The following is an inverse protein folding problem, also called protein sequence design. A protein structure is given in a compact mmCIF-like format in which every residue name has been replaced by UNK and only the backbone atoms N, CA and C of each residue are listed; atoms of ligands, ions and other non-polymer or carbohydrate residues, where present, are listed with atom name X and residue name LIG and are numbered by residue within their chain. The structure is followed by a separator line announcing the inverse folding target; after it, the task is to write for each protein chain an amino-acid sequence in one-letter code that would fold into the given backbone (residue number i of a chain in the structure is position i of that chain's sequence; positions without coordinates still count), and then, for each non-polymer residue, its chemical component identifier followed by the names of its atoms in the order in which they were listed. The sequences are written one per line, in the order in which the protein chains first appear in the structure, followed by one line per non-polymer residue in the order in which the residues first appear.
data_IF_582176983874
#
_entry.id   IF_582176983874
#
_cell.length_a   1.000
_cell.length_b   1.000
_cell.length_c   1.000
_cell.angle_alpha   90.00
_cell.angle_beta   90.00
_cell.angle_gamma   90.00
#
_symmetry.space_group_name_H-M   'P 1'
#
loop_
_entity.id
_entity.type
_entity.pdbx_description
1 polymer ?
#
# COMPACT_ATOMS: atom_id res chain seq x y z
N UNK A 1 -48.56 -7.29 -6.18
CA UNK A 1 -48.15 -7.86 -4.47
C UNK A 1 -47.14 -8.84 -4.77
N UNK A 2 -46.06 -8.50 -4.79
CA UNK A 2 -44.77 -8.94 -4.36
C UNK A 2 -43.78 -8.06 -3.95
N UNK A 3 -44.05 -7.31 -2.43
CA UNK A 3 -42.66 -6.84 -2.08
C UNK A 3 -42.28 -7.93 -0.64
N UNK A 4 -41.44 -8.34 -1.19
CA UNK A 4 -40.44 -8.88 0.14
C UNK A 4 -39.31 -9.51 0.09
N UNK A 5 -38.08 -8.93 -0.18
CA UNK A 5 -37.08 -9.92 0.46
C UNK A 5 -35.67 -9.53 0.24
N UNK A 6 -35.24 -7.96 0.15
CA UNK A 6 -34.20 -7.54 -0.04
C UNK A 6 -33.70 -7.04 1.02
N UNK A 7 -34.37 -6.81 2.22
CA UNK A 7 -33.66 -6.17 3.34
C UNK A 7 -32.82 -7.77 3.84
N UNK A 8 -32.66 -8.78 3.84
CA UNK A 8 -31.90 -10.04 4.66
C UNK A 8 -30.93 -10.40 3.77
N UNK A 9 -30.23 -10.00 2.59
CA UNK A 9 -28.97 -10.75 2.11
C UNK A 9 -27.67 -9.29 2.55
N UNK A 10 -28.53 -7.79 2.95
CA UNK A 10 -27.47 -6.96 3.69
C UNK A 10 -26.58 -7.39 4.94
N UNK A 11 -27.51 -8.50 5.83
CA UNK A 11 -27.27 -8.34 6.98
C UNK A 11 -25.96 -9.77 7.58
N UNK A 12 -26.13 -10.16 6.20
CA UNK A 12 -25.22 -11.73 6.34
C UNK A 12 -23.62 -11.20 6.02
N UNK A 13 -23.17 -10.31 5.14
CA UNK A 13 -22.21 -9.91 4.27
C UNK A 13 -21.32 -9.21 5.43
N UNK A 14 -21.85 -8.50 6.62
CA UNK A 14 -21.57 -7.61 6.98
C UNK A 14 -20.77 -8.28 8.71
N UNK A 15 -21.44 -9.73 8.79
CA UNK A 15 -21.00 -10.45 9.85
C UNK A 15 -19.38 -11.19 9.89
N UNK A 16 -19.23 -11.59 8.26
CA UNK A 16 -18.09 -12.60 8.16
C UNK A 16 -17.08 -11.79 8.47
N UNK A 17 -16.86 -10.63 7.39
CA UNK A 17 -15.67 -9.66 8.02
C UNK A 17 -15.24 -9.20 9.21
N UNK A 18 -16.29 -9.93 10.24
CA UNK A 18 -15.82 -9.12 12.09
C UNK A 18 -15.30 -10.37 12.10
N UNK A 19 -15.85 -11.63 12.23
CA UNK A 19 -15.51 -13.04 12.30
C UNK A 19 -14.02 -13.44 11.86
N UNK A 20 -13.74 -13.07 10.56
CA UNK A 20 -12.21 -13.15 10.11
C UNK A 20 -11.26 -12.20 10.90
N UNK A 21 -11.61 -11.50 11.35
CA UNK A 21 -10.31 -10.57 11.93
C UNK A 21 -10.49 -11.28 13.64
N UNK A 22 -11.52 -11.98 14.45
CA UNK A 22 -11.88 -12.28 15.38
C UNK A 22 -10.92 -13.30 15.80
N UNK A 23 -10.62 -13.99 14.28
CA UNK A 23 -10.03 -15.32 14.73
C UNK A 23 -8.63 -15.58 14.56
N UNK A 24 -7.80 -14.34 14.01
CA UNK A 24 -6.45 -14.05 14.06
C UNK A 24 -6.20 -12.77 15.28
N UNK A 25 -7.31 -12.96 15.93
CA UNK A 25 -6.67 -12.38 17.35
C UNK A 25 -7.01 -13.83 18.57
N UNK A 26 -7.32 -14.51 18.71
CA UNK A 26 -7.60 -15.69 19.70
C UNK A 26 -6.29 -16.61 19.33
N UNK A 27 -5.59 -16.87 18.90
CA UNK A 27 -4.49 -17.97 19.11
C UNK A 27 -3.34 -16.96 19.72
N UNK A 28 -3.44 -16.31 20.29
CA UNK A 28 -2.35 -15.87 21.79
C UNK A 28 -2.45 -16.63 22.33
N UNK A 29 -1.30 -17.81 22.38
CA UNK A 29 -0.76 -18.54 23.61
C UNK A 29 -0.10 -17.17 24.36
N UNK A 30 0.17 -17.38 25.69
CA UNK A 30 0.21 -16.13 26.90
C UNK A 30 1.68 -15.90 26.64
N UNK A 31 2.60 -15.67 25.37
CA UNK A 31 3.21 -15.23 25.26
C UNK A 31 3.15 -12.86 25.45
N UNK A 32 4.09 -12.39 25.49
CA UNK A 32 4.31 -10.92 25.29
C UNK A 32 3.45 -10.23 24.45
N UNK A 33 2.33 -9.43 24.68
CA UNK A 33 1.41 -9.19 23.98
C UNK A 33 2.39 -8.38 22.55
N UNK A 34 2.12 -8.60 21.27
CA UNK A 34 2.38 -7.91 20.44
C UNK A 34 1.71 -6.17 20.27
N UNK A 35 2.63 -5.62 19.88
CA UNK A 35 1.98 -3.94 19.82
C UNK A 35 1.55 -3.78 18.37
N UNK A 36 -0.09 -3.54 17.91
CA UNK A 36 -0.42 -3.07 17.15
C UNK A 36 -0.75 -1.70 16.97
N UNK A 37 0.10 -1.18 15.81
CA UNK A 37 0.28 0.36 15.62
C UNK A 37 -0.70 0.69 14.33
N UNK A 38 -1.35 1.42 14.07
CA UNK A 38 -2.37 1.87 12.90
C UNK A 38 -1.80 3.13 12.69
N UNK A 39 -1.28 2.58 11.11
CA UNK A 39 -0.50 3.77 10.36
C UNK A 39 -0.98 4.38 9.43
N UNK A 40 -0.52 5.96 9.39
CA UNK A 40 -1.31 6.74 8.11
C UNK A 40 0.48 7.44 7.56
N UNK A 41 0.21 7.62 6.33
CA UNK A 41 1.23 8.17 5.10
C UNK A 41 0.42 9.16 4.15
N UNK A 42 0.98 10.21 4.11
CA UNK A 42 0.75 10.87 2.76
C UNK A 42 2.17 11.19 2.17
N UNK A 43 2.31 11.62 1.31
CA UNK A 43 2.87 12.43 0.43
C UNK A 43 2.11 12.66 -1.29
N UNK A 44 3.26 13.66 -1.74
CA UNK A 44 3.14 14.06 -3.31
C UNK A 44 4.26 14.36 -3.42
N UNK A 45 4.75 13.64 -4.39
CA UNK A 45 6.12 13.58 -5.29
C UNK A 45 6.19 13.25 -6.90
N UNK A 46 6.90 13.46 -7.51
CA UNK A 46 7.68 13.15 -8.94
C UNK A 46 7.43 11.92 -9.36
N UNK A 47 7.22 11.16 -9.94
CA UNK A 47 7.21 10.01 -10.62
C UNK A 47 8.10 10.16 -11.82
N UNK A 48 9.01 9.10 -12.26
CA UNK A 48 9.33 8.34 -13.52
C UNK A 48 9.14 6.80 -14.02
N UNK A 49 8.80 6.71 -15.18
CA UNK A 49 8.80 5.43 -16.00
C UNK A 49 10.07 5.09 -16.33
N UNK A 50 10.83 4.09 -16.23
CA UNK A 50 11.83 3.82 -16.76
C UNK A 50 11.91 2.29 -18.07
N UNK A 51 11.92 2.69 -19.30
CA UNK A 51 11.71 1.49 -20.20
C UNK A 51 12.57 0.50 -20.20
N UNK A 52 12.17 -1.00 -20.14
CA UNK A 52 12.89 -1.68 -20.56
C UNK A 52 13.48 -2.73 -21.87
N UNK A 53 13.20 -3.66 -21.94
CA UNK A 53 13.86 -4.26 -23.59
C UNK A 53 12.70 -4.96 -23.66
N UNK A 54 11.05 -5.19 -22.47
CA UNK A 54 10.43 -5.68 -23.17
C UNK A 54 9.31 -4.45 -22.95
N UNK A 55 8.75 -3.74 -23.80
CA UNK A 55 8.01 -2.74 -24.29
C UNK A 55 6.44 -2.67 -23.32
N UNK A 56 5.97 -3.80 -22.83
CA UNK A 56 4.83 -3.75 -21.94
C UNK A 56 5.49 -3.62 -20.37
N UNK A 57 7.09 -3.39 -20.38
CA UNK A 57 7.08 -3.58 -18.44
C UNK A 57 8.03 -2.51 -18.66
N UNK A 58 7.69 -1.69 -17.46
CA UNK A 58 8.30 -0.68 -16.87
C UNK A 58 9.06 -0.96 -15.52
N UNK A 59 10.16 -0.27 -15.46
CA UNK A 59 10.81 0.38 -13.80
C UNK A 59 10.25 1.58 -13.57
N UNK A 60 9.75 1.35 -12.41
CA UNK A 60 9.73 2.59 -11.18
C UNK A 60 10.11 3.07 -10.03
N UNK A 61 11.20 3.32 -10.25
CA UNK A 61 12.18 3.64 -8.96
C UNK A 61 11.19 4.98 -8.26
N UNK A 62 11.42 4.79 -7.24
CA UNK A 62 10.68 5.48 -6.06
C UNK A 62 11.31 6.20 -5.05
N UNK A 63 11.19 7.53 -5.06
CA UNK A 63 12.02 8.28 -3.96
C UNK A 63 11.08 9.56 -3.61
N UNK A 64 11.50 10.06 -2.52
CA UNK A 64 10.57 11.53 -1.78
C UNK A 64 10.77 11.35 -0.51
N UNK A 65 9.82 12.26 0.08
CA UNK A 65 9.38 12.88 1.60
C UNK A 65 8.13 12.95 1.53
N UNK A 66 7.25 11.74 2.92
CA UNK A 66 6.27 11.59 3.46
C UNK A 66 6.24 12.29 4.48
N UNK A 67 5.07 12.40 4.74
CA UNK A 67 4.12 12.18 6.53
C UNK A 67 3.65 11.08 7.05
N UNK A 68 4.45 10.58 8.06
CA UNK A 68 4.17 9.45 8.74
C UNK A 68 3.51 9.99 10.18
N UNK A 69 2.19 8.97 10.43
CA UNK A 69 1.67 9.44 11.52
C UNK A 69 1.75 9.08 12.73
N UNK A 70 3.01 7.83 12.66
CA UNK A 70 3.92 7.66 13.88
C UNK A 70 5.54 7.92 13.83
N UNK A 71 5.77 8.83 13.02
CA UNK A 71 7.48 9.08 12.18
C UNK A 71 7.44 10.06 12.49
N UNK A 72 6.50 10.73 11.93
CA UNK A 72 6.94 12.45 11.45
C UNK A 72 7.09 12.32 9.93
N UNK A 73 8.36 13.38 9.67
CA UNK A 73 8.44 13.27 8.09
C UNK A 73 9.72 12.25 8.01
N UNK A 74 9.73 11.42 6.88
CA UNK A 74 9.97 10.55 6.18
C UNK A 74 10.76 10.87 5.25
N UNK A 75 11.91 9.85 4.94
CA UNK A 75 12.30 10.25 3.61
C UNK A 75 11.62 8.36 3.20
N UNK A 76 11.39 8.27 1.60
CA UNK A 76 11.01 6.84 1.18
C UNK A 76 11.70 6.83 0.11
N UNK A 77 12.15 5.61 -0.13
CA UNK A 77 12.80 5.24 -1.44
C UNK A 77 12.19 3.59 -1.63
N UNK A 78 12.11 3.25 -2.57
CA UNK A 78 11.96 2.27 -3.34
C UNK A 78 11.85 1.71 -4.54
N UNK A 79 11.51 0.30 -5.24
CA UNK A 79 11.27 0.67 -6.54
C UNK A 79 10.30 -0.63 -6.97
N UNK A 80 9.79 -0.82 -8.33
CA UNK A 80 8.09 -1.23 -8.54
C UNK A 80 8.50 -1.43 -10.23
N UNK A 81 8.16 -2.41 -10.62
CA UNK A 81 7.73 -2.75 -11.79
C UNK A 81 6.12 -2.77 -12.40
N UNK A 82 5.86 -2.33 -13.48
CA UNK A 82 5.02 -1.86 -14.22
C UNK A 82 4.48 -2.76 -15.19
N UNK A 83 3.28 -3.61 -15.29
CA UNK A 83 3.03 -4.40 -16.26
C UNK A 83 1.81 -4.15 -17.09
N UNK A 84 2.17 -3.64 -18.36
CA UNK A 84 0.93 -2.79 -19.34
C UNK A 84 0.31 -4.55 -19.74
N UNK A 85 -0.92 -4.17 -20.15
CA UNK A 85 -2.05 -5.62 -20.51
C UNK A 85 -1.65 -6.05 -21.84
N UNK A 86 -1.61 -6.75 -21.91
CA UNK A 86 -0.77 -7.54 -23.12
C UNK A 86 -2.54 -8.10 -24.07
N UNK A 87 -3.38 -8.39 -23.46
CA UNK A 87 -5.17 -7.89 -23.89
C UNK A 87 -5.88 -7.36 -23.34
N UNK A 88 -7.53 -6.80 -23.99
CA UNK A 88 -7.98 -6.02 -23.83
C UNK A 88 -8.53 -6.79 -22.14
N UNK A 89 -8.91 -5.45 -21.40
CA UNK A 89 -9.53 -6.08 -20.55
C UNK A 89 -8.50 -6.05 -19.18
N UNK A 90 -7.72 -6.69 -20.15
CA UNK A 90 -6.69 -6.51 -17.92
C UNK A 90 -6.21 -5.26 -17.84
N UNK A 91 -6.45 -5.33 -16.12
CA UNK A 91 -5.67 -3.99 -15.79
C UNK A 91 -4.27 -4.00 -16.14
N UNK A 92 -3.50 -2.78 -15.55
CA UNK A 92 -2.40 -2.77 -15.58
C UNK A 92 -1.79 -3.28 -14.01
N UNK A 93 -0.60 -3.86 -14.16
CA UNK A 93 -0.65 -4.33 -12.82
C UNK A 93 0.89 -3.62 -12.36
N UNK A 94 1.05 -3.85 -11.19
CA UNK A 94 2.29 -2.75 -10.34
C UNK A 94 2.87 -3.82 -9.59
N UNK A 95 3.93 -4.04 -9.09
CA UNK A 95 4.23 -4.89 -7.86
C UNK A 95 5.90 -4.31 -7.86
N UNK A 96 5.87 -4.42 -5.98
CA UNK A 96 7.32 -3.73 -6.00
C UNK A 96 8.11 -4.88 -6.15
N UNK A 97 9.48 -4.41 -6.99
CA UNK A 97 10.85 -5.20 -7.30
C UNK A 97 11.75 -5.11 -6.26
N UNK A 98 11.56 -4.43 -5.34
CA UNK A 98 12.32 -3.81 -3.71
C UNK A 98 11.43 -3.72 -2.66
N UNK A 99 11.48 -4.15 -1.77
CA UNK A 99 10.79 -3.28 -0.38
C UNK A 99 11.08 -1.88 -0.51
N UNK A 100 9.42 -1.42 -0.27
CA UNK A 100 9.59 0.41 -0.17
C UNK A 100 9.91 0.71 1.37
N UNK A 101 10.86 1.60 1.56
CA UNK A 101 11.33 2.06 2.74
C UNK A 101 11.19 2.96 3.60
N UNK A 102 10.39 3.33 4.43
CA UNK A 102 10.08 5.00 5.39
C UNK A 102 11.23 4.54 5.94
N UNK A 103 12.63 5.83 6.68
CA UNK A 103 13.00 6.39 7.05
C UNK A 103 13.04 7.67 7.88
N UNK A 104 12.63 8.19 9.48
CA UNK A 104 12.50 9.26 10.08
C UNK A 104 13.59 9.88 9.81
N UNK A 105 13.19 11.37 9.90
CA UNK A 105 14.25 12.14 10.08
C UNK A 105 15.50 12.22 10.14
N UNK A 106 15.19 11.30 11.30
CA UNK A 106 16.51 11.26 12.08
C UNK A 106 17.17 10.06 11.84
N UNK A 107 16.98 9.08 11.08
CA UNK A 107 17.62 7.63 10.81
C UNK A 107 17.17 6.60 11.46
N UNK A 108 16.54 6.97 12.61
CA UNK A 108 16.48 5.97 13.88
C UNK A 108 15.33 4.75 13.74
N UNK A 109 14.19 5.07 13.18
CA UNK A 109 13.55 4.11 12.60
C UNK A 109 13.20 4.04 11.46
N UNK A 110 12.85 2.66 10.78
CA UNK A 110 12.69 2.62 9.14
C UNK A 110 11.32 1.41 9.62
N UNK A 111 10.36 1.46 8.28
CA UNK A 111 9.59 1.02 8.11
C UNK A 111 9.56 0.25 6.80
N UNK A 112 9.43 -1.27 6.43
CA UNK A 112 9.68 -1.66 5.38
C UNK A 112 8.34 -2.25 4.85
N UNK A 113 7.98 -2.43 3.99
CA UNK A 113 6.61 -2.46 3.06
C UNK A 113 6.84 -3.02 1.33
N UNK A 114 5.74 -3.98 1.16
CA UNK A 114 5.46 -4.53 -0.58
C UNK A 114 4.29 -3.97 -0.41
N UNK A 115 4.22 -3.70 -1.83
CA UNK A 115 2.86 -2.96 -2.77
C UNK A 115 3.04 -3.95 -3.91
N UNK A 116 1.56 -4.53 -3.98
CA UNK A 116 0.79 -5.00 -5.26
C UNK A 116 -0.48 -4.29 -5.14
N UNK A 117 -0.58 -3.75 -6.41
CA UNK A 117 -1.73 -3.05 -7.15
C UNK A 117 -2.01 -2.98 -8.84
N UNK A 118 -3.28 -1.78 -8.86
CA UNK A 118 -3.60 -1.94 -10.11
C UNK A 118 -3.99 -0.54 -10.33
N UNK A 119 -3.95 -0.22 -11.42
CA UNK A 119 -3.89 1.32 -11.89
C UNK A 119 -4.69 0.87 -13.01
N UNK A 120 -5.94 2.56 -13.30
CA UNK A 120 -7.03 2.47 -14.53
C UNK A 120 -6.79 4.27 -14.52
N UNK A 121 -6.74 4.12 -15.81
CA UNK A 121 -7.08 5.28 -16.51
C UNK A 121 -8.23 6.22 -16.39
N UNK A 122 -8.92 7.74 -15.78
CA UNK A 122 -9.83 8.30 -16.26
C UNK A 122 -10.30 8.21 -17.84
N UNK A 123 -11.17 7.76 -18.03
CA UNK A 123 -12.08 8.09 -19.19
C UNK A 123 -12.35 9.28 -19.89
N UNK A 124 -12.42 10.12 -18.88
CA UNK A 124 -12.48 11.49 -19.63
C UNK A 124 -11.38 12.32 -19.16
N UNK A 125 -10.15 11.67 -18.97
CA UNK A 125 -9.01 12.29 -18.97
C UNK A 125 -7.94 11.18 -18.82
N UNK A 126 -7.52 11.02 -20.00
CA UNK A 126 -6.55 9.68 -20.15
C UNK A 126 -5.21 10.42 -19.83
N UNK A 127 -4.81 11.42 -19.16
CA UNK A 127 -3.60 11.83 -18.00
C UNK A 127 -3.60 11.45 -16.72
N UNK A 128 -5.11 11.53 -16.37
CA UNK A 128 -4.91 10.92 -14.66
C UNK A 128 -5.28 9.25 -14.59
N UNK A 129 -4.45 8.78 -13.83
CA UNK A 129 -4.51 7.41 -13.30
C UNK A 129 -4.67 7.19 -11.81
N UNK A 130 -5.93 6.65 -11.53
CA UNK A 130 -6.20 6.35 -10.22
C UNK A 130 -5.53 4.66 -9.80
N UNK A 131 -4.81 4.53 -8.85
CA UNK A 131 -3.85 3.29 -8.30
C UNK A 131 -4.63 2.81 -7.36
N UNK A 132 -4.78 1.76 -7.22
CA UNK A 132 -4.92 1.39 -5.66
C UNK A 132 -4.03 -0.21 -5.07
N UNK A 133 -3.53 -0.02 -4.25
CA UNK A 133 -2.50 -1.41 -3.90
C UNK A 133 -2.95 -1.83 -2.73
N UNK A 134 -2.42 -3.11 -2.62
CA UNK A 134 -2.26 -4.49 -1.16
C UNK A 134 -0.76 -3.70 -0.47
N UNK A 135 -1.01 -3.16 0.95
CA UNK A 135 0.51 -3.32 1.45
C UNK A 135 0.96 -4.49 2.37
N UNK A 136 1.91 -4.61 2.20
CA UNK A 136 2.20 -5.75 3.35
C UNK A 136 3.80 -5.38 4.12
N UNK A 137 3.92 -4.84 5.23
CA UNK A 137 4.54 -4.51 6.21
C UNK A 137 5.64 -5.88 6.38
N UNK A 138 6.79 -6.00 5.97
CA UNK A 138 7.92 -6.60 6.20
C UNK A 138 8.89 -6.32 6.97
N UNK A 139 8.82 -5.59 7.53
CA UNK A 139 9.66 -5.78 8.67
C UNK A 139 10.58 -3.47 9.02
N UNK A 140 11.54 -3.72 9.43
CA UNK A 140 11.75 -2.54 9.74
C UNK A 140 13.09 -2.12 10.70
N UNK A 141 13.39 -1.10 11.27
CA UNK A 141 14.06 -1.08 12.25
C UNK A 141 13.94 -0.11 13.25
N UNK A 142 14.87 0.31 14.23
CA UNK A 142 14.34 0.69 15.42
C UNK A 142 12.90 0.33 16.37
N UNK A 143 11.90 0.59 16.26
CA UNK A 143 10.48 0.71 17.28
C UNK A 143 9.78 -0.55 16.15
N UNK A 144 10.45 -0.76 14.96
CA UNK A 144 9.82 -1.19 13.78
C UNK A 144 10.41 -2.53 13.54
N UNK A 145 11.45 -2.83 15.01
CA UNK A 145 12.48 -4.24 14.39
C UNK A 145 11.27 -5.13 14.14
N UNK A 146 11.42 -5.89 13.34
CA UNK A 146 10.54 -7.15 13.11
C UNK A 146 9.26 -7.11 12.53
N UNK A 147 8.89 -5.85 11.93
CA UNK A 147 7.05 -5.59 12.05
C UNK A 147 6.79 -6.25 11.19
N UNK A 148 5.41 -6.41 11.24
CA UNK A 148 4.60 -7.23 10.13
C UNK A 148 3.53 -6.24 10.11
N UNK A 149 2.50 -7.08 9.05
CA UNK A 149 1.30 -6.01 9.22
C UNK A 149 0.46 -5.85 7.66
N UNK A 150 -0.22 -5.04 7.80
CA UNK A 150 -1.08 -4.93 6.35
C UNK A 150 -1.90 -3.55 6.27
N UNK A 151 -1.56 -3.20 5.25
CA UNK A 151 -2.49 -2.12 4.52
C UNK A 151 -2.99 -1.58 3.29
N UNK A 152 -3.51 -0.42 2.79
CA UNK A 152 -4.07 -0.25 1.73
C UNK A 152 -3.30 1.03 1.10
N UNK A 153 -2.78 1.79 -0.06
CA UNK A 153 -2.68 2.61 -0.86
C UNK A 153 -3.41 3.25 -1.91
N UNK A 154 -3.48 4.32 -2.03
CA UNK A 154 -4.58 4.92 -3.03
C UNK A 154 -3.65 6.13 -3.42
N UNK A 155 -3.54 5.92 -4.96
CA UNK A 155 -2.73 7.07 -5.93
C UNK A 155 -3.41 7.21 -6.74
N UNK A 156 -3.40 8.91 -6.72
CA UNK A 156 -3.89 9.62 -8.39
C UNK A 156 -2.28 9.72 -8.70
N UNK A 157 -1.98 9.81 -9.81
CA UNK A 157 -1.60 9.97 -10.72
C UNK A 157 -1.78 11.19 -11.79
N UNK A 158 -0.84 12.12 -12.47
CA UNK A 158 -0.96 13.15 -13.30
C UNK A 158 0.11 13.02 -14.19
N UNK A 159 -0.08 12.06 -15.25
CA UNK A 159 1.07 12.56 -16.27
C UNK A 159 1.44 13.49 -17.14
N UNK A 160 2.29 14.19 -17.08
CA UNK A 160 2.67 15.19 -17.30
C UNK A 160 3.65 15.22 -18.96
N UNK A 161 4.03 14.28 -18.88
CA UNK A 161 4.66 13.29 -19.96
C UNK A 161 4.45 12.03 -20.39
N UNK A 162 4.97 11.41 -21.28
CA UNK A 162 4.53 10.44 -21.53
C UNK A 162 5.31 8.73 -20.62
N UNK A 163 6.43 9.19 -19.65
CA UNK A 163 7.00 8.36 -18.93
C UNK A 163 7.14 9.24 -17.52
N UNK A 164 6.61 10.43 -17.40
CA UNK A 164 6.28 10.71 -15.93
C UNK A 164 5.25 11.37 -15.69
N UNK A 165 5.32 12.23 -14.37
CA UNK A 165 4.33 13.33 -13.68
C UNK A 165 4.51 13.50 -12.61
N UNK A 166 3.29 13.68 -11.90
CA UNK A 166 3.09 14.05 -10.76
C UNK A 166 2.20 13.00 -10.48
N UNK A 167 2.84 12.25 -8.54
CA UNK A 167 1.40 11.36 -7.49
C UNK A 167 1.69 11.75 -6.40
N UNK A 168 0.20 12.11 -6.05
CA UNK A 168 -0.40 11.94 -4.82
C UNK A 168 -0.75 10.21 -3.90
N UNK A 169 -0.01 10.16 -2.63
CA UNK A 169 -0.77 9.07 -2.21
C UNK A 169 -1.17 8.95 -0.75
N UNK A 170 -1.86 8.24 -0.66
CA UNK A 170 -2.05 7.79 0.58
C UNK A 170 -2.15 6.68 1.38
N UNK A 171 -1.66 6.28 2.16
CA UNK A 171 -1.18 4.92 3.32
C UNK A 171 -2.25 4.95 4.21
N UNK A 172 -2.81 3.56 4.05
CA UNK A 172 -3.34 3.38 5.56
C UNK A 172 -3.31 1.79 6.12
N UNK A 173 -2.71 1.35 7.38
CA UNK A 173 -2.80 0.02 7.63
C UNK A 173 -2.26 0.11 9.45
N UNK A 174 -2.27 -1.12 9.88
CA UNK A 174 -2.01 -1.89 11.22
C UNK A 174 -0.34 -2.35 11.14
N UNK A 175 0.33 -1.83 11.47
CA UNK A 175 1.76 -2.52 11.44
C UNK A 175 1.94 -2.92 13.43
N UNK A 176 2.12 -4.20 13.36
CA UNK A 176 2.18 -5.25 14.17
C UNK A 176 4.17 -5.35 14.61
N UNK A 177 4.34 -4.61 15.94
CA UNK A 177 5.69 -4.92 16.21
C UNK A 177 5.81 -6.31 17.37
N UNK A 178 6.96 -7.06 17.09
CA UNK A 178 7.18 -7.85 18.35
C UNK A 178 7.08 -7.16 19.57
N UNK A 179 7.01 -7.71 20.84
CA UNK A 179 7.37 -7.05 22.19
C UNK A 179 8.45 -6.60 22.07
N UNK A 180 8.84 -5.37 22.99
CA UNK A 180 10.48 -4.85 23.35
C UNK A 180 10.81 -6.11 24.37
N UNK A 181 11.58 -6.93 24.03
CA UNK A 181 12.59 -7.37 25.21
C UNK A 181 13.29 -6.56 25.92
N UNK A 182 12.68 -6.69 27.04
CA UNK A 182 13.88 -6.58 28.20
C UNK A 182 14.79 -7.06 28.33
#
# INVERSE_FOLDING_TARGET
MKKFNLLRTLTLTLTCAVLALSRYLASADDGPSANATAIRVTTGNTFALVPTADPTVFGHPVDGVAQVSVMGNCHFHGAATIYLPTSAGQPIRIISSSPWTLTSSDGANSLKFDTEGTATFDPANPLFANLTYKVTFVGGTGKFAGARGAGTMEVTAEFTSALGGLANWTMKGVVITPPSGN
#
